data_IF_934264206297
#
_entry.id   IF_934264206297
#
_cell.length_a   1.000
_cell.length_b   1.000
_cell.length_c   1.000
_cell.angle_alpha   90.00
_cell.angle_beta   90.00
_cell.angle_gamma   90.00
#
_symmetry.space_group_name_H-M   'P 1'
#
loop_
_entity.id
_entity.type
_entity.pdbx_description
1 polymer ?
#
# COMPACT_ATOMS: atom_id res chain seq x y z
N UNK A 1 -14.03 -26.28 -3.23
CA UNK A 1 -13.31 -25.58 -2.30
C UNK A 1 -14.67 -24.24 -1.79
N UNK A 2 -14.43 -23.46 -0.84
CA UNK A 2 -15.57 -22.84 -0.18
C UNK A 2 -14.61 -21.02 -1.27
N UNK A 3 -15.53 -20.07 -2.06
CA UNK A 3 -15.35 -19.40 -2.61
C UNK A 3 -14.79 -17.72 -1.32
N UNK A 4 -13.20 -17.48 -1.86
CA UNK A 4 -12.84 -16.56 -0.91
C UNK A 4 -13.99 -15.63 -0.22
N UNK A 5 -13.39 -15.32 1.09
CA UNK A 5 -14.63 -14.35 1.86
C UNK A 5 -14.42 -13.14 1.23
N UNK A 6 -15.72 -12.14 1.11
CA UNK A 6 -15.58 -10.92 0.70
C UNK A 6 -14.75 -9.65 1.72
N UNK A 7 -14.29 -8.71 0.81
CA UNK A 7 -13.87 -7.59 1.66
C UNK A 7 -14.43 -7.02 2.63
N UNK A 8 -15.75 -7.04 2.69
CA UNK A 8 -16.50 -6.83 3.66
C UNK A 8 -16.39 -7.49 4.95
N UNK A 9 -16.55 -8.95 4.74
CA UNK A 9 -16.27 -9.86 5.64
C UNK A 9 -14.58 -9.84 6.22
N UNK A 10 -14.15 -9.49 5.40
CA UNK A 10 -13.18 -9.48 6.37
C UNK A 10 -12.46 -8.18 6.68
N UNK A 11 -12.70 -7.46 6.58
CA UNK A 11 -13.05 -6.26 7.12
C UNK A 11 -13.58 -5.97 8.25
N UNK A 12 -14.77 -6.64 8.45
CA UNK A 12 -15.55 -7.01 9.44
C UNK A 12 -14.72 -8.02 10.84
N UNK A 13 -14.20 -9.11 10.01
CA UNK A 13 -12.72 -10.17 11.19
C UNK A 13 -11.89 -9.70 11.71
N UNK A 14 -11.21 -8.37 10.52
CA UNK A 14 -9.70 -7.71 11.07
C UNK A 14 -10.17 -6.50 12.37
N UNK A 15 -11.18 -6.23 12.65
CA UNK A 15 -11.87 -4.92 13.38
C UNK A 15 -11.02 -5.26 14.68
N UNK A 16 -11.38 -6.31 15.18
CA UNK A 16 -10.68 -6.80 16.42
C UNK A 16 -9.43 -7.70 16.39
N UNK A 17 -8.58 -7.43 15.62
CA UNK A 17 -7.72 -7.99 15.40
C UNK A 17 -6.62 -8.01 16.43
N UNK A 18 -6.10 -8.98 16.63
CA UNK A 18 -5.01 -9.30 17.93
C UNK A 18 -3.75 -9.93 17.25
N UNK A 19 -3.70 -10.33 16.89
CA UNK A 19 -2.67 -10.80 15.74
C UNK A 19 -1.31 -10.71 16.22
N UNK A 20 -0.84 -9.15 16.81
CA UNK A 20 0.35 -8.97 17.68
C UNK A 20 0.11 -7.54 18.44
N UNK A 21 1.37 -7.35 19.07
CA UNK A 21 1.19 -6.40 20.61
C UNK A 21 0.41 -4.85 19.73
N UNK A 22 0.64 -4.30 18.38
CA UNK A 22 0.48 -3.24 18.14
C UNK A 22 -1.18 -2.62 17.82
N UNK A 23 -1.86 -3.80 17.97
CA UNK A 23 -3.44 -3.36 18.44
C UNK A 23 -3.78 -3.00 19.84
N UNK A 24 -2.79 -2.87 21.32
CA UNK A 24 -3.01 -2.30 22.46
C UNK A 24 -2.51 -0.61 22.35
N UNK A 25 -1.97 -0.29 21.32
CA UNK A 25 -1.62 1.16 21.50
C UNK A 25 -2.63 1.76 20.09
N UNK A 26 -2.66 1.13 19.25
CA UNK A 26 -3.40 1.51 18.11
C UNK A 26 -4.64 2.01 18.21
N UNK A 27 -5.39 3.03 18.07
CA UNK A 27 -6.90 3.05 17.90
C UNK A 27 -7.86 2.11 17.61
N UNK A 28 -7.38 1.78 16.35
CA UNK A 28 -8.31 0.65 15.60
C UNK A 28 -7.24 -0.03 14.24
N UNK A 29 -7.94 -1.13 13.73
CA UNK A 29 -7.86 -1.62 12.50
C UNK A 29 -7.83 -0.92 11.03
N UNK A 30 -7.26 -0.13 10.64
CA UNK A 30 -7.31 0.10 9.04
C UNK A 30 -7.29 -0.72 7.95
N UNK A 31 -8.07 -1.25 7.15
CA UNK A 31 -8.55 -2.35 6.75
C UNK A 31 -8.02 -0.91 5.31
N UNK A 32 -8.29 -1.92 4.07
CA UNK A 32 -7.52 -1.28 2.97
C UNK A 32 -9.17 -0.34 2.74
N UNK A 33 -8.84 0.32 1.17
CA UNK A 33 -9.91 0.97 0.91
C UNK A 33 -10.26 0.99 -0.66
N UNK A 34 -11.34 1.25 -1.32
CA UNK A 34 -11.19 1.62 -2.83
C UNK A 34 -12.24 0.31 -3.50
N UNK A 35 -12.60 0.17 -4.02
CA UNK A 35 -13.24 -0.52 -5.11
C UNK A 35 -13.33 -2.28 -5.11
N UNK A 36 -14.08 -2.89 -4.87
CA UNK A 36 -13.83 -4.77 -4.70
C UNK A 36 -13.37 -5.15 -5.89
N UNK A 37 -13.79 -4.37 -6.80
CA UNK A 37 -13.41 -4.81 -8.61
C UNK A 37 -12.25 -3.93 -9.41
N UNK A 38 -11.18 -3.25 -8.40
CA UNK A 38 -10.03 -2.44 -8.55
C UNK A 38 -8.88 -3.30 -9.03
N UNK A 39 -8.57 -3.01 -10.30
CA UNK A 39 -7.32 -3.71 -11.22
C UNK A 39 -5.87 -3.42 -10.50
N UNK A 40 -6.07 -2.11 -10.05
CA UNK A 40 -4.80 -1.75 -9.02
C UNK A 40 -4.64 -1.61 -7.80
N UNK A 41 -3.85 -2.30 -7.06
CA UNK A 41 -3.97 -2.79 -5.71
C UNK A 41 -2.22 -1.30 -5.39
N UNK A 42 -2.80 -0.97 -4.43
CA UNK A 42 -1.61 0.35 -4.21
C UNK A 42 -1.18 0.17 -2.63
N UNK A 43 -0.21 -0.65 -1.78
CA UNK A 43 0.51 -1.07 -1.04
C UNK A 43 1.56 -0.57 -0.26
N UNK A 44 0.81 0.09 1.20
CA UNK A 44 1.74 0.87 1.79
C UNK A 44 2.38 -0.27 3.17
N UNK A 45 2.91 1.20 4.03
CA UNK A 45 3.54 0.04 4.77
C UNK A 45 2.72 -0.22 6.08
N UNK A 46 2.37 0.78 6.77
CA UNK A 46 1.29 0.87 7.90
C UNK A 46 0.39 2.41 8.00
N UNK A 47 -0.92 2.39 9.10
CA UNK A 47 -1.52 3.73 9.11
C UNK A 47 -0.64 4.56 9.44
N UNK A 48 -0.73 6.10 9.59
CA UNK A 48 -0.42 7.09 10.13
C UNK A 48 -1.62 7.10 11.31
N UNK A 49 -0.83 8.47 12.11
CA UNK A 49 -1.62 8.89 13.24
C UNK A 49 -2.89 9.23 12.78
N UNK A 50 -3.63 9.93 11.66
CA UNK A 50 -4.81 10.32 10.82
C UNK A 50 -4.83 8.91 10.08
N UNK A 51 -4.64 8.35 9.89
CA UNK A 51 -5.23 6.86 9.35
C UNK A 51 -5.88 6.32 10.47
N UNK A 52 -5.53 5.98 11.45
CA UNK A 52 -5.40 5.43 12.72
C UNK A 52 -6.62 5.86 13.59
N UNK A 53 -6.63 7.52 13.28
CA UNK A 53 -8.12 8.35 14.19
C UNK A 53 -9.89 7.81 13.52
N UNK A 54 -9.01 8.02 12.09
CA UNK A 54 -10.30 8.07 10.78
C UNK A 54 -10.31 6.86 10.90
N UNK A 55 -9.54 5.82 10.96
CA UNK A 55 -10.03 4.43 9.84
C UNK A 55 -10.16 4.23 8.72
N UNK A 56 -9.03 4.85 8.20
CA UNK A 56 -9.39 5.31 6.19
C UNK A 56 -7.90 5.04 6.21
N UNK A 57 -6.97 4.46 5.19
CA UNK A 57 -6.10 4.35 4.47
C UNK A 57 -5.77 5.53 3.95
N UNK A 58 -4.65 5.93 4.17
CA UNK A 58 -3.75 7.00 2.97
C UNK A 58 -5.04 8.60 3.25
N UNK A 59 -5.26 8.86 4.08
CA UNK A 59 -6.26 10.25 4.51
C UNK A 59 -5.35 11.24 4.97
N UNK A 60 -4.17 11.21 5.48
CA UNK A 60 -3.52 11.85 5.68
C UNK A 60 -1.76 12.72 4.89
N UNK A 61 -0.95 13.56 5.40
CA UNK A 61 0.03 13.86 4.44
C UNK A 61 0.57 12.91 3.51
N UNK A 62 0.85 11.25 3.81
CA UNK A 62 1.66 10.74 2.77
C UNK A 62 0.36 10.43 1.68
N UNK A 63 -1.15 10.42 1.97
CA UNK A 63 -2.44 10.35 1.07
C UNK A 63 -2.75 11.56 -0.06
N UNK A 64 -2.14 12.62 0.33
CA UNK A 64 -2.03 13.75 0.03
C UNK A 64 -1.15 13.78 -1.49
N UNK A 65 0.24 13.39 -1.39
CA UNK A 65 1.16 13.27 -2.59
C UNK A 65 0.72 11.78 -3.28
N UNK A 66 0.35 11.55 -2.77
CA UNK A 66 -0.17 10.12 -3.66
C UNK A 66 -1.57 10.07 -4.12
N UNK A 67 -2.19 11.38 -3.82
CA UNK A 67 -3.18 11.82 -4.57
C UNK A 67 -2.86 12.77 -5.50
N UNK A 68 -2.05 13.48 -5.33
CA UNK A 68 -1.00 13.91 -6.52
C UNK A 68 -0.72 13.22 -7.54
N UNK A 69 0.48 11.73 -7.48
CA UNK A 69 0.77 11.46 -8.40
C UNK A 69 -0.34 10.71 -8.96
N UNK A 70 -1.43 10.11 -8.47
CA UNK A 70 -2.23 9.61 -9.45
C UNK A 70 -3.03 10.56 -10.18
N UNK A 71 -3.47 11.50 -9.76
CA UNK A 71 -4.20 12.94 -10.30
C UNK A 71 -2.77 13.13 -11.43
N UNK A 72 -1.68 13.31 -11.41
CA UNK A 72 -0.73 13.68 -12.50
C UNK A 72 -0.69 12.25 -13.60
N UNK A 73 -0.63 10.99 -13.24
CA UNK A 73 -1.17 9.87 -13.75
C UNK A 73 -2.35 10.05 -14.76
N UNK A 74 -3.51 10.62 -14.57
CA UNK A 74 -4.31 10.11 -14.68
C UNK A 74 -5.57 9.53 -14.06
N UNK A 75 -5.14 8.40 -12.91
CA UNK A 75 -5.84 7.48 -12.37
C UNK A 75 -6.92 8.52 -11.29
N UNK A 76 -7.92 8.36 -11.64
CA UNK A 76 -8.97 8.63 -10.29
C UNK A 76 -8.45 7.80 -8.51
N UNK A 77 -8.60 8.19 -7.57
CA UNK A 77 -8.77 7.40 -6.58
C UNK A 77 -9.61 6.30 -6.47
N UNK A 78 -10.77 6.43 -6.36
CA UNK A 78 -11.90 5.56 -6.63
C UNK A 78 -11.73 4.71 -7.57
N UNK A 79 -10.77 4.66 -8.51
CA UNK A 79 -10.08 3.58 -9.53
C UNK A 79 -8.99 2.45 -8.99
N UNK A 80 -9.09 2.46 -7.89
CA UNK A 80 -7.72 1.91 -6.81
C UNK A 80 -8.13 1.25 -5.50
N UNK A 81 -7.63 -0.23 -5.45
CA UNK A 81 -7.47 0.00 -3.97
C UNK A 81 -6.15 0.18 -3.41
N UNK A 82 -5.93 0.67 -2.27
CA UNK A 82 -5.23 1.37 -1.43
C UNK A 82 -5.23 0.72 0.33
N UNK A 83 -4.13 0.01 0.55
CA UNK A 83 -4.45 -0.52 1.68
C UNK A 83 -2.31 -0.41 2.00
N UNK A 84 -2.03 -1.32 3.34
CA UNK A 84 -0.96 -1.43 3.93
C UNK A 84 -0.72 -2.85 4.41
N UNK A 85 0.70 -3.02 4.47
CA UNK A 85 1.35 -4.24 4.72
C UNK A 85 0.57 -4.56 6.68
N UNK A 86 0.84 -3.69 6.94
CA UNK A 86 0.44 -3.92 8.33
C UNK A 86 -0.53 -3.10 8.65
N UNK A 87 -1.58 -3.12 9.79
CA UNK A 87 -3.09 -2.89 9.95
C UNK A 87 -3.38 -2.22 10.81
N UNK A 88 -2.30 -1.89 11.82
CA UNK A 88 -2.34 -1.05 12.86
C UNK A 88 -1.18 -0.10 13.02
N UNK A 89 -1.56 0.89 13.77
CA UNK A 89 -0.33 2.19 13.70
C UNK A 89 0.64 2.03 14.99
N UNK A 90 1.84 1.67 14.44
CA UNK A 90 2.80 1.47 15.55
C UNK A 90 2.98 2.93 15.71
N UNK A 91 3.35 3.32 17.16
CA UNK A 91 4.26 4.78 17.05
C UNK A 91 4.65 4.46 18.51
N UNK A 92 5.69 5.46 18.71
CA UNK A 92 6.19 5.41 19.95
C UNK A 92 5.48 7.20 20.44
N UNK A 93 5.26 7.53 21.55
CA UNK A 93 5.25 8.81 22.51
C UNK A 93 6.49 9.90 22.47
N UNK A 94 6.13 11.02 22.27
CA UNK A 94 7.22 12.64 22.14
C UNK A 94 6.21 13.22 22.33
N UNK A 95 6.57 13.54 24.30
CA UNK A 95 5.73 14.79 24.32
C UNK A 95 4.17 14.28 24.16
N UNK A 96 3.62 15.09 23.45
CA UNK A 96 1.99 15.03 23.60
C UNK A 96 1.84 14.74 21.95
N UNK A 97 2.64 14.12 21.37
CA UNK A 97 2.64 13.32 20.00
C UNK A 97 3.01 12.14 19.69
N UNK A 98 2.32 11.20 18.69
CA UNK A 98 2.73 9.80 18.55
C UNK A 98 3.27 9.92 17.33
N UNK A 99 5.17 9.65 17.70
CA UNK A 99 5.51 9.68 16.32
C UNK A 99 5.66 7.70 15.95
N UNK A 100 5.49 7.75 14.66
CA UNK A 100 4.94 7.03 13.45
C UNK A 100 6.80 6.24 13.97
N UNK A 101 6.65 5.16 14.20
CA UNK A 101 7.27 4.03 14.29
C UNK A 101 7.68 2.59 13.24
N UNK A 102 8.84 2.51 12.90
CA UNK A 102 8.85 1.27 12.16
C UNK A 102 8.13 -0.02 12.35
N UNK A 103 7.37 -0.36 11.56
CA UNK A 103 7.10 -2.11 12.15
C UNK A 103 7.97 -3.10 11.58
N UNK A 104 7.92 -3.81 12.94
CA UNK A 104 9.23 -4.93 13.06
C UNK A 104 8.75 -6.07 12.59
N UNK A 105 9.69 -7.08 11.63
CA UNK A 105 9.55 -8.38 10.97
C UNK A 105 8.45 -9.22 11.71
N UNK A 106 8.20 -9.62 13.36
CA UNK A 106 7.25 -10.17 13.69
C UNK A 106 5.89 -9.74 13.83
N UNK A 107 5.54 -8.16 13.40
CA UNK A 107 4.86 -7.68 13.26
C UNK A 107 4.40 -7.44 12.06
N UNK A 108 4.87 -7.47 10.81
CA UNK A 108 4.44 -7.57 9.81
C UNK A 108 3.85 -9.28 9.03
N UNK A 109 5.03 -10.04 9.71
CA UNK A 109 4.46 -11.69 9.58
C UNK A 109 2.80 -12.13 10.50
N UNK A 110 2.49 -11.85 11.39
CA UNK A 110 1.21 -11.55 11.91
C UNK A 110 0.28 -10.71 11.11
N UNK A 111 0.48 -9.68 10.70
CA UNK A 111 -0.45 -8.86 9.79
C UNK A 111 -0.60 -9.29 8.33
N UNK A 112 0.47 -10.25 7.81
CA UNK A 112 0.69 -10.86 6.13
C UNK A 112 -0.28 -11.34 6.21
N UNK A 113 -1.09 -12.27 6.40
CA UNK A 113 -3.03 -13.14 6.44
C UNK A 113 -3.46 -12.30 6.13
N UNK A 114 -3.85 -10.74 6.61
CA UNK A 114 -5.12 -9.77 5.87
C UNK A 114 -4.51 -9.49 4.57
N UNK A 115 -3.01 -8.94 4.59
CA UNK A 115 -2.89 -8.71 3.07
C UNK A 115 -2.95 -9.21 1.81
N UNK A 116 -2.86 -10.73 2.68
CA UNK A 116 -2.67 -11.88 1.49
C UNK A 116 -4.54 -11.90 1.20
N UNK A 117 -5.63 -12.03 1.80
CA UNK A 117 -6.56 -12.11 2.43
C UNK A 117 -7.58 -11.29 1.28
N UNK A 118 -7.16 -9.92 1.49
CA UNK A 118 -7.17 -8.73 0.70
C UNK A 118 -6.72 -8.75 -0.70
N UNK A 119 -5.63 -8.88 -1.47
CA UNK A 119 -5.55 -9.60 -2.46
C UNK A 119 -6.21 -10.59 -3.12
N UNK A 120 -6.09 -11.51 -2.22
CA UNK A 120 -6.96 -13.00 -2.54
C UNK A 120 -8.25 -12.46 -3.10
N UNK A 121 -8.93 -12.00 -2.49
CA UNK A 121 -10.84 -11.53 -2.45
C UNK A 121 -10.80 -10.07 -3.64
N UNK A 122 -9.81 -9.68 -3.86
CA UNK A 122 -9.81 -8.40 -5.20
C UNK A 122 -9.03 -8.76 -6.20
N UNK A 123 -8.31 -10.06 -6.39
CA UNK A 123 -7.94 -10.61 -7.54
C UNK A 123 -7.05 -9.48 -8.70
N UNK A 124 -6.33 -8.64 -8.15
CA UNK A 124 -5.57 -7.44 -9.23
C UNK A 124 -4.89 -7.97 -10.05
N UNK A 125 -5.16 -7.43 -11.28
CA UNK A 125 -4.35 -7.17 -12.46
C UNK A 125 -3.15 -6.67 -12.00
N UNK A 126 -2.72 -5.78 -11.36
CA UNK A 126 -1.74 -4.72 -11.20
C UNK A 126 -1.06 -4.39 -9.37
N UNK A 127 0.03 -4.57 -9.32
CA UNK A 127 0.28 -3.96 -7.61
C UNK A 127 1.25 -2.84 -7.69
N UNK A 128 1.01 -2.02 -7.13
CA UNK A 128 2.71 -0.95 -6.66
C UNK A 128 2.87 -1.08 -4.98
N UNK A 129 3.52 -2.03 -4.51
CA UNK A 129 4.35 -1.48 -3.77
C UNK A 129 5.08 -0.48 -3.06
N UNK A 130 4.29 0.40 -2.06
CA UNK A 130 4.63 2.03 -2.23
C UNK A 130 5.95 1.78 -0.39
N UNK A 131 7.28 1.65 -0.60
CA UNK A 131 8.37 1.54 0.08
C UNK A 131 8.66 -0.15 0.40
N UNK A 132 9.59 0.42 1.46
CA UNK A 132 10.44 -1.09 1.32
C UNK A 132 10.01 -2.15 2.34
N UNK A 133 8.48 -1.74 2.90
CA UNK A 133 8.15 -2.83 4.44
C UNK A 133 6.89 -3.34 3.26
N UNK A 134 6.24 -2.55 2.16
CA UNK A 134 5.51 -3.33 1.17
C UNK A 134 5.76 -4.12 0.66
N UNK A 135 7.23 -3.66 -0.11
CA UNK A 135 7.99 -4.50 -0.96
C UNK A 135 8.38 -5.95 -0.44
N UNK A 136 9.08 -5.92 0.86
CA UNK A 136 9.32 -7.06 1.34
C UNK A 136 8.26 -7.80 1.92
N UNK A 137 7.04 -7.43 1.95
CA UNK A 137 5.91 -8.21 2.43
C UNK A 137 5.19 -8.83 1.15
N UNK A 138 5.73 -8.07 0.03
CA UNK A 138 4.90 -8.79 -1.23
C UNK A 138 6.16 -9.76 -2.25
N UNK A 139 7.56 -9.48 -2.28
CA UNK A 139 8.09 -9.83 -2.87
C UNK A 139 9.26 -10.74 -2.09
N UNK A 140 9.12 -10.37 -0.58
CA UNK A 140 10.21 -11.18 0.28
C UNK A 140 11.66 -9.95 0.41
N UNK A 141 12.25 -10.74 1.16
CA UNK A 141 13.48 -9.47 1.85
C UNK A 141 14.33 -9.13 0.98
N UNK A 142 14.82 -9.94 -0.19
CA UNK A 142 15.58 -9.39 -1.56
C UNK A 142 15.53 -8.20 -2.40
N UNK A 143 14.19 -8.17 -2.27
CA UNK A 143 13.61 -6.80 -3.04
C UNK A 143 14.47 -5.16 -2.25
N UNK A 144 14.86 -4.66 -3.06
CA UNK A 144 15.00 -3.31 -2.50
C UNK A 144 14.52 -2.20 -3.34
N UNK A 145 13.90 -1.24 -2.79
CA UNK A 145 13.24 0.07 -3.68
C UNK A 145 14.10 0.63 -4.56
N UNK A 146 14.96 1.26 -3.81
CA UNK A 146 16.22 2.09 -5.01
C UNK A 146 16.93 1.25 -5.64
N UNK A 147 17.08 -0.28 -6.09
CA UNK A 147 17.42 -1.46 -6.53
C UNK A 147 16.80 -1.15 -7.88
N UNK A 148 15.14 -1.58 -7.24
CA UNK A 148 14.17 -2.35 -7.52
C UNK A 148 12.95 -2.06 -8.37
N UNK A 149 13.11 -0.55 -8.33
CA UNK A 149 12.15 0.58 -8.77
C UNK A 149 12.37 0.62 -10.43
N UNK A 150 11.41 1.59 -10.88
CA UNK A 150 11.30 0.95 -12.16
C UNK A 150 10.97 -0.10 -13.02
N UNK A 151 11.09 -1.49 -13.00
CA UNK A 151 10.98 -2.75 -13.40
C UNK A 151 9.87 -3.20 -12.92
N UNK A 152 9.46 -4.39 -13.71
CA UNK A 152 8.05 -5.03 -12.94
C UNK A 152 9.15 -6.39 -12.23
N UNK A 153 8.37 -6.84 -11.55
CA UNK A 153 9.22 -8.07 -10.49
C UNK A 153 7.86 -8.84 -10.24
N UNK A 154 8.37 -10.33 -10.09
CA UNK A 154 7.82 -11.39 -10.24
C UNK A 154 6.49 -11.26 -8.95
N UNK A 155 5.43 -11.87 -9.02
CA UNK A 155 4.49 -11.84 -8.57
C UNK A 155 3.40 -12.69 -7.56
N UNK A 156 2.96 -13.56 -7.05
CA UNK A 156 2.46 -14.61 -6.75
C UNK A 156 0.90 -13.92 -6.37
N UNK A 157 0.57 -12.36 -6.71
CA UNK A 157 -0.64 -11.64 -6.48
C UNK A 157 -1.36 -10.97 -7.38
N UNK A 158 -0.51 -10.82 -8.18
CA UNK A 158 -0.63 -10.05 -9.33
C UNK A 158 0.19 -10.57 -11.06
N UNK A 159 -0.26 -10.17 -12.13
CA UNK A 159 0.85 -10.37 -13.31
C UNK A 159 1.04 -9.18 -13.81
N UNK A 160 1.12 -7.98 -12.93
CA UNK A 160 1.88 -6.74 -13.28
C UNK A 160 2.21 -6.73 -11.98
N UNK A 161 3.08 -6.39 -11.35
CA UNK A 161 4.25 -5.62 -10.43
C UNK A 161 5.46 -5.04 -10.00
N UNK A 162 5.19 -3.96 -9.31
CA UNK A 162 6.67 -3.21 -8.85
C UNK A 162 6.53 -2.77 -7.76
N UNK A 163 7.65 -1.74 -7.59
CA UNK A 163 8.04 -1.31 -6.26
C UNK A 163 8.30 0.14 -6.31
N UNK A 164 8.12 0.94 -5.65
CA UNK A 164 8.13 2.66 -5.66
C UNK A 164 8.92 3.25 -4.36
N UNK A 165 9.10 4.02 -4.07
CA UNK A 165 9.26 4.76 -2.84
C UNK A 165 8.02 5.12 -1.90
N UNK A 166 7.96 5.04 -0.21
CA UNK A 166 6.72 5.33 -0.12
C UNK A 166 6.33 7.29 -0.13
N UNK A 167 5.56 7.71 -0.39
CA UNK A 167 5.19 9.12 -0.31
C UNK A 167 5.43 9.71 0.86
N UNK A 168 5.65 9.32 2.08
CA UNK A 168 6.18 9.73 3.18
C UNK A 168 7.33 10.41 3.08
N UNK A 169 8.32 9.69 2.37
CA UNK A 169 9.83 10.07 2.08
C UNK A 169 9.65 11.11 0.94
N UNK A 170 8.64 11.74 0.15
CA UNK A 170 8.89 12.96 -0.44
C UNK A 170 8.99 14.19 0.68
N UNK A 171 7.85 13.88 1.33
CA UNK A 171 7.72 14.71 2.26
C UNK A 171 8.85 15.36 3.68
N UNK A 172 9.88 14.30 3.45
CA UNK A 172 11.16 14.26 4.21
C UNK A 172 12.06 15.25 3.43
N UNK A 173 11.96 15.44 2.07
CA UNK A 173 13.04 16.17 1.18
C UNK A 173 12.78 17.23 1.66
N UNK A 174 13.52 18.73 1.73
CA UNK A 174 13.63 19.59 2.08
C UNK A 174 13.79 20.73 0.93
N UNK A 175 13.93 19.78 -0.09
CA UNK A 175 14.44 21.14 -1.48
C UNK A 175 13.57 20.64 -2.43
N UNK A 176 12.48 22.16 -3.14
CA UNK A 176 11.79 21.57 -4.17
C UNK A 176 11.98 21.03 -5.30
N UNK A 177 13.00 21.27 -5.59
CA UNK A 177 13.76 20.26 -6.85
C UNK A 177 13.51 18.48 -6.58
N UNK A 178 14.21 18.56 -5.20
CA UNK A 178 14.27 17.10 -4.97
C UNK A 178 13.16 16.34 -4.90
N UNK A 179 11.65 17.35 -4.55
CA UNK A 179 10.08 16.65 -4.15
C UNK A 179 10.06 16.05 -5.42
N UNK A 180 9.87 17.38 -6.49
CA UNK A 180 9.76 17.10 -7.63
C UNK A 180 10.07 16.06 -8.25
N UNK A 181 11.62 15.54 -8.54
CA UNK A 181 12.12 14.75 -8.77
C UNK A 181 11.63 13.68 -8.43
N UNK A 182 11.52 13.54 -7.08
CA UNK A 182 11.22 12.14 -5.81
C UNK A 182 9.37 11.99 -6.95
N UNK A 183 8.63 13.03 -7.10
CA UNK A 183 7.30 12.71 -7.64
C UNK A 183 7.36 11.94 -9.00
N UNK A 184 8.21 12.84 -9.66
CA UNK A 184 7.90 12.06 -11.08
C UNK A 184 8.19 10.94 -11.07
N UNK A 185 9.82 10.73 -10.31
CA UNK A 185 9.73 9.31 -10.68
C UNK A 185 8.92 8.27 -9.92
N UNK A 186 8.01 8.92 -8.78
CA UNK A 186 7.18 8.02 -8.47
C UNK A 186 5.72 7.99 -9.48
N UNK A 187 5.34 8.61 -9.73
CA UNK A 187 4.41 9.03 -11.37
C UNK A 187 5.24 7.87 -12.45
N UNK A 188 6.53 7.77 -12.59
CA UNK A 188 7.00 6.82 -13.68
C UNK A 188 7.01 5.34 -13.39
N UNK A 189 7.08 5.33 -12.19
CA UNK A 189 6.75 4.02 -11.37
C UNK A 189 5.32 3.49 -11.45
N UNK A 190 4.29 4.10 -11.17
CA UNK A 190 2.70 3.80 -11.33
C UNK A 190 2.05 3.88 -13.38
N UNK A 191 2.79 4.38 -13.89
CA UNK A 191 2.68 4.37 -15.34
C UNK A 191 3.26 3.12 -15.92
N UNK A 192 4.46 2.91 -15.52
CA UNK A 192 4.86 1.33 -15.98
C UNK A 192 4.19 0.37 -15.81
N UNK A 193 3.14 0.50 -14.29
CA UNK A 193 2.06 -0.60 -13.86
C UNK A 193 0.93 -0.48 -14.94
N UNK A 194 0.52 0.77 -15.38
CA UNK A 194 -0.56 1.03 -15.87
C UNK A 194 -0.59 0.98 -17.45
N UNK A 195 0.79 1.13 -18.27
CA UNK A 195 1.10 0.56 -19.81
C UNK A 195 0.74 -1.17 -19.58
N UNK A 196 1.38 -1.68 -18.33
CA UNK A 196 1.54 -3.15 -19.11
C UNK A 196 -0.23 -3.36 -18.77
N UNK A 197 -0.80 -3.14 -17.64
CA UNK A 197 -2.70 -3.55 -17.61
C UNK A 197 -3.22 -3.08 -19.06
N UNK A 198 -2.77 -1.60 -19.58
CA UNK A 198 -3.68 -1.52 -20.78
C UNK A 198 -2.73 -2.73 -21.89
N UNK A 199 -1.89 -3.20 -21.79
CA UNK A 199 -1.13 -4.33 -22.70
C UNK A 199 -2.26 -5.76 -22.37
N UNK A 200 -2.33 -5.89 -20.92
CA UNK A 200 -2.47 -7.14 -20.81
C UNK A 200 -4.15 -7.44 -21.21
N UNK A 201 -5.38 -5.85 -20.99
CA UNK A 201 -6.30 -5.99 -21.35
C UNK A 201 -6.56 -5.88 -23.04
N UNK A 202 -5.68 -5.52 -23.64
CA UNK A 202 -5.41 -5.78 -25.47
C UNK A 202 -5.12 -7.32 -25.59
N UNK A 203 -4.21 -7.39 -24.72
CA UNK A 203 -4.26 -8.79 -25.44
C UNK A 203 -5.31 -10.05 -25.09
N UNK A 204 -6.60 -9.62 -24.02
CA UNK A 204 -7.37 -10.77 -23.48
C UNK A 204 -8.67 -10.30 -24.44
N UNK A 205 -8.54 -9.67 -25.90
CA UNK A 205 -9.78 -9.45 -26.80
C UNK A 205 -9.13 -9.60 -27.95
N UNK A 206 -8.37 -10.06 -27.62
CA UNK A 206 -7.51 -10.68 -29.44
C UNK A 206 -7.68 -12.18 -29.38
#
# INVERSE_FOLDING_TARGET
>A
MSAPPSLTALRRSAKDCRRCELYRNATQTVFGSGSAGAELVLVGEQPGDREDREGKPFVGPAGRVLGEVLDEAGVARDEVYVTNAVKHFKWRERGKRRLHDTPRAPEINACRPWLESELGALQPNGILAMGATAARSLFGPKVKVTRDRGRLLDSPFAPVATVTIHPSAILRLREREERAQATAEMVDDLELVLSELRHLAQSAVN
#
